data_IF_512844743189
#
_entry.id   IF_512844743189
#
_cell.length_a   1.000
_cell.length_b   1.000
_cell.length_c   1.000
_cell.angle_alpha   90.00
_cell.angle_beta   90.00
_cell.angle_gamma   90.00
#
_symmetry.space_group_name_H-M   'P 1'
#
loop_
_entity.id
_entity.type
_entity.pdbx_description
1 polymer ?
#
# COMPACT_ATOMS: atom_id res chain seq x y z
N UNK A 1 24.38 17.77 28.60
CA UNK A 1 24.76 17.07 27.46
C UNK A 1 24.77 15.67 27.77
N UNK A 2 23.77 14.91 26.97
CA UNK A 2 23.52 13.82 26.94
C UNK A 2 24.16 13.50 25.58
N UNK A 3 25.24 12.80 25.20
CA UNK A 3 25.95 11.94 24.29
C UNK A 3 24.92 10.91 24.21
N UNK A 4 24.31 11.07 23.52
CA UNK A 4 23.35 9.71 22.82
C UNK A 4 24.18 9.57 22.15
N UNK A 5 24.73 8.66 21.57
CA UNK A 5 25.92 7.92 21.15
C UNK A 5 25.50 6.97 20.47
N UNK A 6 24.10 6.63 20.59
CA UNK A 6 23.47 6.06 19.64
C UNK A 6 23.55 5.68 18.31
N UNK A 7 24.46 4.63 17.43
CA UNK A 7 24.70 3.95 16.06
C UNK A 7 23.14 4.22 15.38
N UNK A 8 22.96 5.18 14.18
CA UNK A 8 22.30 5.47 13.71
C UNK A 8 21.58 4.24 13.10
N UNK A 9 20.02 4.00 13.15
CA UNK A 9 19.03 2.42 12.72
C UNK A 9 19.88 2.38 11.14
N UNK A 10 19.73 1.53 10.94
CA UNK A 10 20.28 0.70 9.53
C UNK A 10 19.10 1.07 9.08
N UNK A 11 18.77 1.40 8.10
CA UNK A 11 17.65 1.65 7.00
C UNK A 11 18.07 1.23 5.45
N UNK A 12 17.75 -0.16 4.77
CA UNK A 12 17.85 -0.80 3.30
C UNK A 12 16.59 0.15 3.14
N UNK A 13 16.87 0.23 1.23
CA UNK A 13 15.93 1.08 0.41
C UNK A 13 15.35 -0.20 -0.70
N UNK A 14 14.19 -0.50 -1.01
CA UNK A 14 14.19 -1.77 -1.95
C UNK A 14 13.58 -1.00 -3.25
N UNK A 15 13.77 -0.75 -4.12
CA UNK A 15 12.91 -0.61 -5.34
C UNK A 15 13.27 -2.07 -6.00
N UNK A 16 11.82 -1.90 -6.92
CA UNK A 16 11.57 -2.79 -8.01
C UNK A 16 11.71 -1.93 -9.10
N UNK A 17 12.21 -2.76 -10.45
CA UNK A 17 12.51 -1.87 -11.52
C UNK A 17 11.64 -2.95 -12.40
N UNK A 18 11.07 -2.48 -13.76
CA UNK A 18 10.57 -3.30 -15.06
C UNK A 18 9.69 -1.37 -15.72
N UNK A 19 10.64 -2.05 -17.01
CA UNK A 19 10.88 -1.03 -18.21
C UNK A 19 10.76 0.35 -17.44
N UNK A 20 11.65 1.11 -16.65
CA UNK A 20 11.58 2.38 -15.99
C UNK A 20 12.83 3.60 -16.20
N UNK A 21 13.15 3.22 -17.78
CA UNK A 21 14.51 4.15 -17.76
C UNK A 21 13.70 5.80 -17.92
N UNK A 22 12.87 6.02 -18.15
CA UNK A 22 12.42 7.51 -18.35
C UNK A 22 12.66 8.11 -16.97
N UNK A 23 12.10 7.76 -15.91
CA UNK A 23 11.94 8.32 -14.68
C UNK A 23 12.76 7.74 -13.28
N UNK A 24 13.47 6.53 -13.71
CA UNK A 24 14.41 6.01 -12.65
C UNK A 24 15.32 6.96 -12.58
N UNK A 25 16.08 7.67 -13.32
CA UNK A 25 17.38 8.47 -12.81
C UNK A 25 16.96 9.70 -11.73
N UNK A 26 15.83 10.16 -11.73
CA UNK A 26 15.17 11.05 -11.15
C UNK A 26 14.74 10.34 -9.57
N UNK A 27 14.08 9.46 -9.93
CA UNK A 27 14.17 9.00 -8.56
C UNK A 27 15.37 8.28 -7.55
N UNK A 28 16.39 7.92 -8.58
CA UNK A 28 17.63 7.83 -7.86
C UNK A 28 17.96 8.46 -7.06
N UNK A 29 18.20 9.56 -8.00
CA UNK A 29 18.80 10.67 -7.36
C UNK A 29 18.30 11.69 -6.34
N UNK A 30 17.11 11.44 -6.34
CA UNK A 30 16.36 11.53 -4.62
C UNK A 30 16.05 10.60 -3.65
N UNK A 31 16.65 9.58 -4.22
CA UNK A 31 16.95 8.66 -2.72
C UNK A 31 18.43 8.87 -2.45
N UNK A 32 19.47 9.17 -3.41
CA UNK A 32 20.53 9.47 -3.01
C UNK A 32 20.80 10.68 -2.09
N UNK A 33 19.47 11.70 -2.30
CA UNK A 33 19.45 13.34 -1.68
C UNK A 33 18.87 13.14 -0.21
N UNK A 34 18.61 11.79 0.66
CA UNK A 34 18.14 11.77 1.55
C UNK A 34 19.18 12.50 2.73
N UNK A 35 18.63 12.85 3.41
CA UNK A 35 19.62 13.26 5.04
C UNK A 35 19.28 12.43 6.27
N UNK A 36 19.08 11.42 5.73
CA UNK A 36 19.41 10.04 6.47
C UNK A 36 20.39 8.81 5.79
N UNK A 37 21.53 8.26 6.59
CA UNK A 37 22.67 7.79 6.12
C UNK A 37 22.07 6.55 5.42
N UNK A 38 21.77 6.00 4.31
CA UNK A 38 21.23 4.98 3.56
C UNK A 38 22.12 3.80 3.87
N UNK A 39 21.85 2.41 4.32
CA UNK A 39 22.72 1.10 4.81
C UNK A 39 22.92 1.05 3.47
N UNK A 40 21.94 0.40 2.85
CA UNK A 40 22.03 -0.22 1.36
C UNK A 40 20.89 0.11 -0.09
N UNK A 41 20.73 -0.06 -1.08
CA UNK A 41 20.32 0.13 -1.72
C UNK A 41 19.65 -1.05 -2.85
N UNK A 42 18.76 -1.63 -2.78
CA UNK A 42 18.17 -3.13 -3.05
C UNK A 42 17.62 -2.76 -4.43
N UNK A 43 18.23 -3.29 -5.26
CA UNK A 43 16.82 -2.81 -6.51
C UNK A 43 17.36 -4.17 -7.03
N UNK A 44 15.81 -4.66 -7.34
CA UNK A 44 15.18 -5.82 -8.09
C UNK A 44 14.64 -5.77 -9.41
N UNK A 45 15.46 -5.98 -10.57
CA UNK A 45 14.55 -5.38 -12.00
C UNK A 45 13.92 -7.08 -12.60
N UNK A 46 13.04 -6.74 -12.60
CA UNK A 46 12.02 -7.56 -13.49
C UNK A 46 11.88 -8.09 -14.91
N UNK A 47 13.32 -7.84 -15.28
CA UNK A 47 13.92 -8.56 -16.71
C UNK A 47 13.43 -7.30 -17.74
N UNK A 48 13.64 -5.77 -17.37
CA UNK A 48 13.74 -5.15 -18.30
C UNK A 48 14.23 -5.01 -19.34
N UNK A 49 13.60 -4.47 -20.61
CA UNK A 49 14.29 -4.67 -22.02
C UNK A 49 14.70 -3.44 -22.74
N UNK A 50 14.39 -2.01 -21.88
CA UNK A 50 14.66 -1.10 -21.77
C UNK A 50 16.13 -0.28 -21.47
N UNK A 51 16.27 0.50 -21.39
CA UNK A 51 17.77 1.03 -20.70
C UNK A 51 17.87 0.97 -18.76
N UNK A 52 17.06 0.44 -18.71
CA UNK A 52 16.82 0.42 -17.07
C UNK A 52 18.00 -0.33 -16.61
N UNK A 53 18.07 -1.45 -16.59
CA UNK A 53 19.44 -2.27 -16.11
C UNK A 53 20.59 -1.67 -16.44
N UNK A 54 21.30 -0.93 -17.94
CA UNK A 54 22.32 0.16 -17.87
C UNK A 54 22.60 0.90 -16.83
N UNK A 55 21.26 1.87 -16.68
CA UNK A 55 21.27 2.88 -15.31
C UNK A 55 21.47 2.65 -14.53
N UNK A 56 21.08 1.42 -14.00
CA UNK A 56 21.30 0.94 -12.48
C UNK A 56 22.64 0.34 -12.25
N UNK A 57 23.32 -0.27 -13.52
CA UNK A 57 24.45 -0.73 -13.41
C UNK A 57 25.63 1.19 -13.01
N UNK A 58 24.90 1.63 -13.63
CA UNK A 58 25.64 3.45 -13.93
C UNK A 58 25.71 3.89 -12.38
N UNK A 59 24.65 3.96 -11.54
CA UNK A 59 24.55 4.40 -10.03
C UNK A 59 25.27 3.37 -9.11
N UNK A 60 25.59 1.61 -9.58
CA UNK A 60 26.02 1.03 -8.94
C UNK A 60 27.84 1.32 -9.02
N UNK A 61 27.93 1.58 -9.64
CA UNK A 61 29.58 2.08 -10.39
C UNK A 61 29.98 2.83 -9.41
N UNK A 62 29.33 4.13 -9.34
CA UNK A 62 29.51 5.51 -9.01
C UNK A 62 28.95 6.04 -7.52
N UNK A 63 28.45 4.37 -7.18
CA UNK A 63 28.56 4.38 -5.59
C UNK A 63 28.74 3.10 -4.86
N UNK A 64 29.78 2.12 -5.09
CA UNK A 64 30.45 1.27 -4.39
C UNK A 64 30.33 0.66 -3.17
N UNK A 65 29.92 -0.29 -3.20
CA UNK A 65 28.81 -1.07 -1.70
C UNK A 65 27.66 -0.54 -1.54
N UNK A 66 27.47 0.56 -1.76
CA UNK A 66 25.66 0.93 -1.99
C UNK A 66 24.70 0.49 -2.45
N UNK A 67 24.67 0.10 -3.83
CA UNK A 67 23.85 -1.03 -4.59
C UNK A 67 24.21 -2.07 -4.24
N UNK A 68 22.90 -2.78 -4.66
CA UNK A 68 22.89 -4.53 -4.35
C UNK A 68 21.84 -5.11 -5.36
N UNK A 69 21.81 -4.67 -7.34
CA UNK A 69 21.43 -5.29 -8.08
C UNK A 69 21.27 -6.87 -8.19
N UNK A 70 19.37 -6.81 -8.70
CA UNK A 70 19.43 -8.06 -8.66
C UNK A 70 18.59 -7.76 -9.87
N UNK A 71 18.47 -8.89 -10.98
CA UNK A 71 18.10 -9.30 -12.01
C UNK A 71 17.09 -10.15 -12.15
N UNK A 72 16.37 -10.87 -12.26
CA UNK A 72 15.62 -11.70 -12.70
C UNK A 72 15.41 -12.78 -13.68
N UNK A 73 15.17 -13.91 -13.98
CA UNK A 73 15.64 -15.44 -14.93
C UNK A 73 14.15 -14.84 -15.37
N UNK A 74 13.34 -14.44 -15.35
CA UNK A 74 11.79 -14.66 -15.68
C UNK A 74 10.76 -13.44 -14.88
N UNK A 75 10.10 -12.82 -15.88
CA UNK A 75 9.36 -11.99 -15.31
C UNK A 75 8.20 -12.42 -14.24
N UNK A 76 8.52 -11.63 -12.81
CA UNK A 76 7.97 -12.68 -11.71
C UNK A 76 6.56 -11.40 -11.84
N UNK A 77 6.18 -10.01 -12.06
CA UNK A 77 5.03 -9.05 -11.84
C UNK A 77 5.58 -8.48 -10.45
N UNK A 78 4.93 -7.38 -10.35
CA UNK A 78 5.34 -6.21 -9.39
C UNK A 78 5.03 -7.33 -7.43
N UNK A 79 3.97 -7.40 -7.45
CA UNK A 79 3.92 -8.45 -6.20
C UNK A 79 4.52 -9.49 -5.88
N UNK A 80 5.38 -10.24 -6.64
CA UNK A 80 6.63 -11.07 -6.15
C UNK A 80 7.95 -10.74 -6.03
N UNK A 81 8.00 -9.35 -6.93
CA UNK A 81 9.31 -8.57 -7.43
C UNK A 81 9.21 -8.19 -6.08
N UNK A 82 9.12 -7.13 -5.44
CA UNK A 82 8.76 -6.95 -4.24
C UNK A 82 8.98 -7.47 -3.03
N UNK A 83 7.84 -8.78 -2.90
CA UNK A 83 8.29 -9.53 -1.94
C UNK A 83 9.96 -9.96 -2.16
N UNK A 84 10.13 -10.75 -2.78
CA UNK A 84 11.61 -10.72 -3.31
C UNK A 84 12.49 -10.05 -2.82
N UNK A 85 12.28 -9.11 -3.15
CA UNK A 85 13.36 -8.02 -2.91
C UNK A 85 13.71 -7.46 -1.78
N UNK A 86 11.94 -7.70 -1.07
CA UNK A 86 12.06 -6.82 0.34
C UNK A 86 13.08 -7.95 1.59
N UNK A 87 12.84 -9.26 1.12
CA UNK A 87 13.73 -10.78 2.04
C UNK A 87 15.05 -10.10 1.74
N UNK A 88 15.47 -9.82 1.17
CA UNK A 88 17.30 -9.37 0.79
C UNK A 88 17.71 -8.23 2.09
N UNK A 89 16.49 -7.67 2.37
CA UNK A 89 16.99 -6.42 3.17
C UNK A 89 17.99 -6.58 4.58
N UNK A 90 18.69 -6.38 4.64
CA UNK A 90 19.55 -6.04 5.83
C UNK A 90 19.52 -5.12 6.86
N UNK A 91 18.78 -3.94 6.62
CA UNK A 91 18.76 -3.06 7.49
C UNK A 91 18.21 -3.38 8.60
N UNK A 92 17.67 -2.63 10.02
CA UNK A 92 16.50 -2.89 10.63
C UNK A 92 15.48 -2.27 10.30
N UNK A 93 15.18 -1.54 9.44
CA UNK A 93 13.96 -1.05 8.66
C UNK A 93 14.43 -0.81 6.93
N UNK A 94 13.04 -1.32 6.37
CA UNK A 94 13.45 -1.60 4.79
C UNK A 94 12.39 -0.29 4.81
N UNK A 95 12.93 0.66 3.26
CA UNK A 95 11.93 1.17 2.79
C UNK A 95 11.78 0.99 1.53
N UNK A 96 10.26 1.29 0.69
CA UNK A 96 10.20 0.71 -0.04
C UNK A 96 9.90 2.23 -1.18
N UNK A 97 10.58 1.84 -2.43
CA UNK A 97 10.26 2.88 -3.42
C UNK A 97 10.10 2.05 -4.64
N UNK A 98 8.75 2.76 -5.45
CA UNK A 98 8.55 2.78 -7.13
C UNK A 98 9.51 3.54 -7.64
N UNK A 99 9.70 3.23 -9.34
CA UNK A 99 10.80 3.36 -9.40
C UNK A 99 10.77 4.79 -10.62
N UNK A 100 9.77 5.42 -10.35
CA UNK A 100 9.12 6.91 -10.78
C UNK A 100 8.71 7.65 -10.10
N UNK A 101 8.70 7.82 -8.77
CA UNK A 101 8.22 8.89 -7.93
C UNK A 101 9.44 10.09 -7.77
N UNK A 102 9.57 10.72 -6.71
CA UNK A 102 10.32 11.38 -6.06
C UNK A 102 10.47 11.67 -4.44
N UNK A 103 10.96 11.18 -3.96
CA UNK A 103 11.11 11.29 -1.96
C UNK A 103 11.74 12.68 -2.01
N UNK A 104 11.39 13.60 -0.88
CA UNK A 104 11.64 14.23 -0.26
C UNK A 104 12.49 14.51 0.62
N UNK A 105 13.46 15.17 0.87
CA UNK A 105 15.10 14.65 1.46
C UNK A 105 14.77 14.51 3.01
N UNK A 106 13.61 14.58 3.54
CA UNK A 106 13.31 14.31 5.05
C UNK A 106 12.45 12.90 5.09
N UNK A 107 12.44 12.17 4.14
CA UNK A 107 11.65 11.06 4.40
C UNK A 107 11.96 10.33 5.19
N UNK A 108 13.02 9.56 5.01
CA UNK A 108 13.65 8.81 5.71
C UNK A 108 14.13 8.85 7.58
N UNK A 109 14.34 10.43 7.72
CA UNK A 109 14.77 10.46 8.76
C UNK A 109 13.34 10.93 9.36
N UNK A 110 12.21 11.54 9.06
CA UNK A 110 11.10 11.81 9.73
C UNK A 110 10.59 10.44 10.03
N UNK A 111 10.30 9.56 8.58
CA UNK A 111 9.79 8.28 9.00
C UNK A 111 10.38 6.95 10.04
N UNK A 112 11.61 7.51 10.28
CA UNK A 112 12.35 6.42 11.17
C UNK A 112 12.48 7.40 12.86
N UNK A 113 12.24 8.81 13.08
CA UNK A 113 11.76 9.31 13.93
C UNK A 113 10.14 9.10 15.08
N UNK A 114 8.92 8.55 13.64
CA UNK A 114 7.60 8.32 13.49
C UNK A 114 7.57 6.74 14.65
N UNK A 115 8.31 5.87 13.59
CA UNK A 115 7.78 4.62 13.34
C UNK A 115 7.72 3.83 15.21
N UNK A 116 8.48 4.07 15.64
CA UNK A 116 8.08 3.77 17.33
C UNK A 116 8.46 2.40 17.41
N UNK A 117 7.79 1.49 18.24
CA UNK A 117 6.80 -0.27 18.19
C UNK A 117 6.25 -0.64 17.09
N UNK A 118 5.40 0.34 16.33
CA UNK A 118 4.95 -0.30 14.81
C UNK A 118 5.72 -1.03 14.31
N UNK A 119 5.33 -1.55 13.79
CA UNK A 119 5.92 -2.72 12.69
C UNK A 119 5.59 -2.01 11.48
N UNK A 120 4.81 -0.72 10.56
CA UNK A 120 4.94 -0.34 9.44
C UNK A 120 4.81 1.34 9.52
N UNK A 121 5.43 2.15 9.38
CA UNK A 121 5.55 4.17 9.29
C UNK A 121 5.09 4.05 7.53
N UNK A 122 4.09 4.88 7.14
CA UNK A 122 4.00 5.31 5.86
C UNK A 122 3.79 6.86 6.20
N UNK A 123 3.29 7.38 5.21
CA UNK A 123 3.72 9.37 5.26
C UNK A 123 1.94 9.67 4.14
N UNK A 124 1.78 10.94 4.10
CA UNK A 124 1.13 11.83 3.43
C UNK A 124 2.18 11.37 1.97
N UNK A 125 1.61 12.04 0.67
CA UNK A 125 2.21 12.17 -0.34
C UNK A 125 1.46 13.64 -1.62
N UNK A 126 2.34 13.85 -2.40
CA UNK A 126 1.75 14.69 -3.45
C UNK A 126 1.25 13.73 -4.40
N UNK A 127 0.58 13.49 -5.47
CA UNK A 127 0.57 13.01 -6.78
C UNK A 127 0.45 13.67 -8.00
N UNK A 128 0.44 13.95 -9.20
CA UNK A 128 0.19 14.30 -10.44
C UNK A 128 0.60 13.34 -11.71
N UNK A 129 0.25 13.93 -12.71
CA UNK A 129 0.62 13.71 -14.12
C UNK A 129 2.50 14.35 -14.22
N UNK A 130 2.86 15.67 -13.90
CA UNK A 130 3.64 16.06 -13.67
C UNK A 130 4.11 16.96 -12.55
N UNK A 131 5.80 16.78 -11.90
CA UNK A 131 6.49 17.00 -11.03
C UNK A 131 6.65 18.96 -10.91
N UNK A 132 5.41 19.66 -11.04
CA UNK A 132 5.28 21.02 -10.80
C UNK A 132 5.14 21.97 -9.88
N UNK A 133 6.02 22.63 -9.46
CA UNK A 133 5.83 23.51 -8.44
C UNK A 133 4.74 24.85 -8.64
N UNK A 134 4.30 24.95 -7.21
CA UNK A 134 3.75 24.52 -6.13
C UNK A 134 2.97 22.82 -6.60
N UNK A 135 3.37 21.87 -5.90
CA UNK A 135 2.79 20.81 -5.39
C UNK A 135 1.13 20.88 -5.44
N UNK A 136 0.24 19.91 -6.54
CA UNK A 136 -1.26 19.87 -5.70
C UNK A 136 -1.23 18.78 -5.79
N UNK A 137 -2.49 18.22 -5.63
CA UNK A 137 -3.40 16.64 -5.04
C UNK A 137 -2.29 16.54 -3.78
N UNK A 138 -2.70 17.10 -2.58
CA UNK A 138 -1.72 16.14 -1.75
C UNK A 138 -2.90 14.80 -1.29
N UNK A 139 -2.51 13.74 -0.60
CA UNK A 139 -3.41 12.85 -0.60
C UNK A 139 -2.70 12.45 0.84
N UNK A 140 -3.53 12.04 1.65
CA UNK A 140 -3.41 11.78 3.30
C UNK A 140 -4.49 10.18 3.79
N UNK A 141 -3.66 9.01 3.43
CA UNK A 141 -4.21 8.20 3.78
C UNK A 141 -4.57 7.74 5.21
N UNK A 142 -5.76 7.21 5.26
CA UNK A 142 -6.29 6.64 6.27
C UNK A 142 -5.94 5.61 6.91
N UNK A 143 -5.47 5.56 8.38
CA UNK A 143 -5.23 4.36 9.48
C UNK A 143 -5.86 3.80 9.59
N UNK A 144 -7.02 3.94 9.49
CA UNK A 144 -8.67 2.99 10.18
C UNK A 144 -8.50 1.56 9.86
N UNK A 145 -8.43 0.45 10.72
CA UNK A 145 -8.17 -0.49 10.39
C UNK A 145 -9.73 -1.31 9.74
N UNK A 146 -10.71 -0.60 10.02
CA UNK A 146 -12.28 -1.30 9.21
C UNK A 146 -12.24 -0.22 8.04
N UNK A 147 -11.36 0.94 7.61
CA UNK A 147 -11.56 1.03 6.47
C UNK A 147 -10.47 0.31 5.47
N UNK A 148 -9.29 -0.19 6.04
CA UNK A 148 -8.67 -0.94 4.88
C UNK A 148 -9.08 -2.17 4.67
N UNK A 149 -10.02 -2.71 5.29
CA UNK A 149 -10.67 -3.88 5.04
C UNK A 149 -11.96 -4.01 3.79
N UNK A 150 -11.88 -2.75 3.15
CA UNK A 150 -12.21 -2.64 2.06
C UNK A 150 -11.89 -1.95 1.08
N UNK A 151 -10.67 -1.22 1.76
CA UNK A 151 -9.65 -0.73 0.20
C UNK A 151 -8.28 -0.44 0.70
N UNK A 152 -7.42 -0.31 -0.05
CA UNK A 152 -6.29 -0.32 -0.26
C UNK A 152 -5.91 0.79 -0.12
N UNK A 153 -5.09 1.79 1.07
CA UNK A 153 -5.13 3.06 1.34
C UNK A 153 -3.35 3.26 1.95
N UNK A 154 -2.57 2.28 1.60
CA UNK A 154 -1.33 2.52 2.10
C UNK A 154 -0.44 2.21 1.13
N UNK A 155 -0.21 3.37 0.44
CA UNK A 155 0.44 2.73 -0.90
C UNK A 155 2.19 2.22 -0.47
N UNK A 156 2.47 1.43 -1.11
CA UNK A 156 4.14 1.12 -0.82
C UNK A 156 5.08 1.88 -1.02
N UNK A 157 4.60 3.11 -1.57
CA UNK A 157 5.77 3.92 -1.86
C UNK A 157 6.26 5.13 -1.15
N UNK A 158 5.26 5.10 0.13
CA UNK A 158 5.36 5.66 1.56
C UNK A 158 5.35 4.99 2.66
N UNK A 159 5.61 3.46 2.82
CA UNK A 159 6.30 3.00 3.92
C UNK A 159 7.59 3.44 4.64
N UNK A 160 7.86 2.68 4.88
CA UNK A 160 8.91 2.17 5.73
C UNK A 160 8.83 0.96 7.02
N UNK A 161 9.06 0.06 6.96
CA UNK A 161 8.81 -1.17 7.86
C UNK A 161 9.66 -1.65 8.49
N UNK A 162 9.69 -2.62 9.47
CA UNK A 162 10.63 -3.49 10.27
C UNK A 162 11.24 -4.29 9.57
N UNK A 163 12.22 -4.74 9.42
CA UNK A 163 12.90 -5.62 8.74
C UNK A 163 12.56 -7.31 9.24
N UNK A 164 12.64 -7.37 10.23
CA UNK A 164 12.10 -8.39 11.26
C UNK A 164 10.09 -8.53 10.97
N UNK A 165 9.78 -7.88 11.15
CA UNK A 165 8.83 -7.82 10.86
C UNK A 165 8.05 -8.48 9.44
N UNK A 166 8.74 -7.70 8.09
CA UNK A 166 8.76 -8.45 6.93
C UNK A 166 8.70 -10.03 6.64
N UNK A 167 10.23 -10.30 7.15
CA UNK A 167 10.67 -11.59 7.16
C UNK A 167 9.57 -12.61 7.89
N UNK A 168 8.97 -11.79 9.31
CA UNK A 168 7.91 -12.82 9.82
C UNK A 168 6.69 -13.18 9.06
N UNK A 169 6.30 -12.62 8.24
CA UNK A 169 5.11 -12.61 7.47
C UNK A 169 5.46 -14.50 6.69
N UNK A 170 5.09 -15.46 6.77
CA UNK A 170 5.19 -16.90 6.56
C UNK A 170 4.27 -16.94 5.32
N UNK A 171 3.08 -16.48 5.07
CA UNK A 171 2.34 -16.81 3.77
C UNK A 171 1.81 -15.42 3.07
N UNK A 172 2.72 -15.49 1.96
CA UNK A 172 2.32 -14.34 0.72
C UNK A 172 1.30 -14.99 -0.27
N UNK A 173 0.38 -13.98 -0.60
CA UNK A 173 -0.47 -14.61 -1.69
C UNK A 173 -0.27 -13.45 -2.43
N UNK A 174 0.55 -13.40 -3.92
CA UNK A 174 0.98 -12.54 -5.22
C UNK A 174 -0.32 -11.99 -5.96
N UNK A 175 -1.83 -12.60 -5.83
CA UNK A 175 -2.79 -12.41 -5.98
C UNK A 175 -3.55 -11.53 -5.28
N UNK A 176 -3.32 -10.81 -4.41
CA UNK A 176 -3.17 -9.84 -3.39
C UNK A 176 -2.29 -8.51 -3.56
N UNK A 177 -2.22 -7.41 -3.53
CA UNK A 177 -1.66 -6.55 -3.64
C UNK A 177 -0.36 -6.31 -2.42
N UNK A 178 0.91 -6.34 -2.10
CA UNK A 178 1.48 -6.59 -1.01
C UNK A 178 1.57 -5.65 -0.14
N UNK A 179 1.33 -4.40 -0.89
CA UNK A 179 1.25 -3.27 0.36
C UNK A 179 -0.14 -3.04 1.01
N UNK A 180 -1.82 -3.37 0.69
CA UNK A 180 -2.71 -4.16 1.27
C UNK A 180 -2.17 -5.33 2.81
N UNK A 181 -1.54 -6.09 1.86
CA UNK A 181 -1.01 -7.42 2.54
C UNK A 181 -0.26 -7.10 3.89
N UNK A 182 1.31 -6.35 3.71
CA UNK A 182 1.86 -5.64 4.88
C UNK A 182 1.15 -4.97 5.46
N UNK A 183 0.07 -3.95 5.23
CA UNK A 183 -0.79 -3.14 6.18
C UNK A 183 -1.49 -4.05 7.08
N UNK A 184 -2.21 -5.20 6.16
CA UNK A 184 -3.04 -5.86 6.98
C UNK A 184 -2.34 -6.79 8.23
N UNK A 185 -1.32 -7.07 8.01
CA UNK A 185 -0.49 -7.92 8.73
C UNK A 185 0.11 -6.82 9.84
N UNK A 186 0.62 -5.80 9.31
CA UNK A 186 0.97 -4.60 10.62
C UNK A 186 -0.39 -4.35 11.10
N UNK A 187 -1.30 -4.12 11.04
CA UNK A 187 -2.60 -3.35 12.19
C UNK A 187 -2.92 -5.02 12.67
N UNK A 188 -2.94 -6.07 12.71
CA UNK A 188 -2.78 -7.55 13.10
C UNK A 188 -1.36 -7.42 14.39
N UNK A 189 -0.53 -7.20 13.88
CA UNK A 189 1.02 -6.79 14.91
C UNK A 189 0.90 -5.98 15.90
N UNK A 190 1.94 -4.59 16.04
CA UNK A 190 2.15 -3.74 16.89
C UNK A 190 1.39 -2.81 16.05
N UNK A 191 0.74 -2.23 14.89
CA UNK A 191 0.00 -1.21 14.09
C UNK A 191 1.02 -0.52 13.34
N UNK A 192 0.30 0.37 12.87
CA UNK A 192 1.16 0.91 12.01
C UNK A 192 0.98 2.51 12.25
N UNK A 193 1.78 3.02 11.93
CA UNK A 193 1.90 4.81 12.05
C UNK A 193 1.50 5.44 11.40
N UNK A 194 1.86 7.13 11.60
CA UNK A 194 1.38 7.74 10.08
C UNK A 194 2.33 9.01 10.53
N UNK A 195 3.18 9.36 9.40
CA UNK A 195 3.38 11.24 9.48
C UNK A 195 2.59 11.98 8.57
N UNK A 196 1.90 12.64 9.58
CA UNK A 196 0.80 13.55 8.75
C UNK A 196 1.87 14.76 8.18
N UNK A 197 2.71 14.10 6.98
CA UNK A 197 3.37 15.55 6.38
C UNK A 197 3.62 14.65 4.70
N UNK A 198 3.70 15.19 3.65
CA UNK A 198 3.79 14.85 2.37
C UNK A 198 5.50 14.96 2.65
N UNK A 199 5.96 13.41 2.35
CA UNK A 199 7.16 12.64 2.09
C UNK A 199 7.74 12.25 1.04
N UNK A 200 6.85 12.68 0.16
CA UNK A 200 7.19 12.12 -1.45
C UNK A 200 6.14 12.47 -2.03
N UNK A 201 6.58 12.91 -3.60
CA UNK A 201 5.19 12.73 -4.49
C UNK A 201 5.28 11.64 -5.64
N UNK A 202 4.28 10.93 -6.16
CA UNK A 202 4.36 10.20 -6.57
C UNK A 202 3.48 10.72 -8.17
N UNK A 203 4.01 9.73 -8.91
CA UNK A 203 3.60 10.07 -10.68
C UNK A 203 2.51 9.22 -10.75
N UNK A 204 1.65 9.82 -11.67
CA UNK A 204 0.62 8.68 -12.15
C UNK A 204 1.33 8.80 -14.04
N UNK A 205 1.03 7.73 -14.63
CA UNK A 205 1.31 8.25 -15.87
C UNK A 205 0.82 6.86 -16.78
N UNK A 206 0.46 6.87 -18.16
CA UNK A 206 -0.44 6.14 -18.45
C UNK A 206 0.56 4.56 -19.04
N UNK A 207 1.99 4.50 -18.59
CA UNK A 207 2.20 3.03 -18.67
C UNK A 207 2.77 2.41 -17.07
N UNK A 208 1.91 3.39 -16.01
CA UNK A 208 2.25 2.69 -14.78
C UNK A 208 1.42 1.20 -14.38
N UNK A 209 1.82 0.38 -13.47
CA UNK A 209 1.50 -0.40 -12.68
C UNK A 209 -0.39 -0.38 -12.58
N UNK A 210 -0.18 0.74 -11.93
CA UNK A 210 -1.48 1.26 -11.19
C UNK A 210 -2.58 1.59 -12.29
N UNK A 211 -2.31 2.30 -13.28
CA UNK A 211 -3.29 3.16 -14.32
C UNK A 211 -3.17 1.89 -15.17
N UNK A 212 -2.86 0.91 -15.84
CA UNK A 212 -3.22 -0.62 -16.10
C UNK A 212 -4.37 -1.36 -15.21
N UNK A 213 -4.16 -1.07 -14.68
CA UNK A 213 -4.93 -1.91 -13.30
C UNK A 213 -6.29 -0.21 -13.39
N UNK A 214 -5.73 0.65 -13.10
CA UNK A 214 -7.02 1.57 -12.71
C UNK A 214 -7.56 2.29 -13.94
N UNK A 215 -7.39 2.08 -15.37
CA UNK A 215 -8.20 2.37 -16.76
C UNK A 215 -9.43 1.67 -16.82
N UNK A 216 -9.32 0.96 -16.01
CA UNK A 216 -10.58 -0.01 -16.01
C UNK A 216 -12.04 0.22 -14.69
N UNK A 217 -11.10 1.23 -14.28
CA UNK A 217 -12.58 1.56 -13.78
C UNK A 217 -12.54 2.47 -12.19
N UNK A 218 -11.62 2.68 -11.95
CA UNK A 218 -11.25 3.23 -10.47
C UNK A 218 -11.11 4.98 -10.35
N UNK A 219 -10.28 5.08 -11.28
CA UNK A 219 -10.51 7.10 -11.20
C UNK A 219 -11.09 7.94 -12.34
N UNK A 220 -11.97 7.48 -13.30
CA UNK A 220 -13.14 7.96 -14.17
C UNK A 220 -14.03 7.76 -12.67
N UNK A 221 -13.84 9.01 -12.38
CA UNK A 221 -14.89 9.42 -11.72
C UNK A 221 -16.61 8.77 -11.75
N UNK A 222 -16.99 7.70 -12.02
CA UNK A 222 -17.68 7.54 -12.56
C UNK A 222 -19.00 8.10 -12.30
N UNK A 223 -19.21 9.05 -13.60
CA UNK A 223 -20.26 10.20 -13.45
C UNK A 223 -21.48 9.27 -12.90
N UNK A 224 -21.58 9.28 -11.69
CA UNK A 224 -22.45 8.87 -10.74
C UNK A 224 -23.86 8.71 -10.85
N UNK A 225 -24.40 8.02 -12.14
CA UNK A 225 -25.72 7.65 -11.57
C UNK A 225 -25.83 7.18 -10.18
N UNK A 226 -26.60 7.60 -9.18
CA UNK A 226 -25.86 7.25 -8.33
C UNK A 226 -26.74 6.14 -7.15
N UNK A 227 -27.69 5.38 -8.49
CA UNK A 227 -27.94 4.22 -7.76
C UNK A 227 -28.00 2.84 -8.17
N UNK A 228 -27.13 2.98 -9.10
CA UNK A 228 -26.44 1.39 -9.97
C UNK A 228 -25.18 0.31 -8.50
N UNK A 229 -24.87 1.44 -7.74
CA UNK A 229 -24.32 0.75 -6.17
C UNK A 229 -25.15 0.06 -5.48
N UNK A 230 -25.57 0.43 -5.16
CA UNK A 230 -27.36 0.53 -4.36
C UNK A 230 -27.89 -1.05 -4.44
N UNK A 231 -28.08 -0.65 -6.25
CA UNK A 231 -29.12 -1.83 -6.44
C UNK A 231 -27.75 -3.01 -6.72
N UNK A 232 -26.85 -3.36 -7.84
CA UNK A 232 -26.46 -3.99 -8.50
C UNK A 232 -24.97 -4.43 -7.30
N UNK A 233 -24.73 -3.84 -6.42
CA UNK A 233 -23.92 -4.10 -5.22
C UNK A 233 -23.69 -5.48 -4.06
N UNK A 234 -25.04 -5.81 -4.37
CA UNK A 234 -25.44 -6.95 -3.73
C UNK A 234 -24.81 -8.39 -4.55
N UNK A 235 -25.01 -8.18 -5.85
CA UNK A 235 -24.96 -9.16 -7.26
C UNK A 235 -23.29 -8.82 -7.09
N UNK A 236 -22.31 -7.97 -7.27
CA UNK A 236 -21.10 -7.67 -6.91
C UNK A 236 -20.33 -8.53 -5.97
N UNK A 237 -21.15 -8.40 -5.06
CA UNK A 237 -20.53 -8.59 -3.64
C UNK A 237 -20.74 -10.20 -3.91
N UNK A 238 -21.82 -11.30 -3.75
CA UNK A 238 -21.71 -12.40 -4.36
C UNK A 238 -20.77 -12.59 -5.73
N UNK A 239 -20.75 -12.08 -6.50
CA UNK A 239 -19.48 -12.34 -7.32
C UNK A 239 -18.20 -12.56 -6.49
N UNK A 240 -17.94 -11.50 -5.77
CA UNK A 240 -16.18 -11.35 -5.49
C UNK A 240 -16.19 -11.87 -4.37
N UNK A 241 -17.36 -12.87 -3.78
CA UNK A 241 -17.35 -13.95 -2.80
C UNK A 241 -16.90 -15.29 -3.08
N UNK A 242 -17.05 -15.43 -4.66
CA UNK A 242 -16.94 -16.94 -5.36
C UNK A 242 -14.94 -16.73 -6.04
N UNK A 243 -14.08 -15.42 -5.92
CA UNK A 243 -13.08 -15.72 -5.55
C UNK A 243 -12.28 -15.95 -4.98
N UNK A 244 -11.26 -16.89 -5.53
CA UNK A 244 -10.71 -17.13 -4.31
C UNK A 244 -9.77 -16.34 -3.58
N UNK A 245 -8.76 -15.58 -3.88
CA UNK A 245 -8.32 -14.52 -3.86
C UNK A 245 -9.13 -13.39 -2.50
N UNK A 246 -10.40 -13.40 -3.13
CA UNK A 246 -11.05 -12.45 -1.99
C UNK A 246 -11.65 -13.73 -0.81
N UNK A 247 -11.30 -14.69 -0.97
CA UNK A 247 -11.95 -15.78 0.12
C UNK A 247 -10.56 -16.08 1.12
N UNK A 248 -9.54 -16.11 0.19
CA UNK A 248 -8.62 -16.25 1.12
C UNK A 248 -7.90 -15.47 1.76
N UNK A 249 -8.23 -14.04 1.10
CA UNK A 249 -7.82 -12.65 2.38
C UNK A 249 -8.50 -12.40 3.37
N UNK A 250 -10.33 -12.77 2.89
CA UNK A 250 -11.68 -12.10 4.42
C UNK A 250 -11.20 -13.78 5.29
N UNK A 251 -10.69 -14.94 4.87
CA UNK A 251 -10.36 -16.04 5.74
C UNK A 251 -9.49 -16.11 6.56
N UNK A 252 -7.84 -15.76 6.08
CA UNK A 252 -7.24 -15.22 6.62
C UNK A 252 -7.14 -14.50 7.70
N UNK A 253 -8.01 -13.21 6.97
CA UNK A 253 -8.13 -12.15 8.41
C UNK A 253 -9.46 -12.28 9.73
N UNK A 254 -10.12 -13.18 9.03
CA UNK A 254 -10.98 -13.85 10.55
C UNK A 254 -10.61 -14.39 11.38
N UNK A 255 -9.38 -15.54 10.66
CA UNK A 255 -8.70 -16.48 11.66
C UNK A 255 -7.44 -16.06 12.50
N UNK A 256 -6.96 -14.68 12.00
CA UNK A 256 -5.38 -14.10 12.56
C UNK A 256 -6.01 -12.21 13.41
N UNK A 257 -6.87 -12.12 12.99
CA UNK A 257 -7.41 -10.69 13.72
C UNK A 257 -7.60 -11.33 15.15
N UNK A 258 -7.01 -10.40 16.06
CA UNK A 258 -7.60 -10.48 17.50
C UNK A 258 -8.70 -10.23 17.94
N UNK A 259 -9.74 -10.72 18.16
CA UNK A 259 -11.07 -10.28 18.66
C UNK A 259 -11.57 -9.48 19.83
N UNK A 260 -10.39 -9.70 20.42
CA UNK A 260 -9.89 -8.97 22.15
C UNK A 260 -9.37 -7.63 21.43
N UNK A 261 -8.70 -7.54 20.77
CA UNK A 261 -7.77 -6.03 20.57
C UNK A 261 -8.36 -5.10 19.25
N UNK A 262 -9.25 -5.66 18.73
CA UNK A 262 -9.94 -5.68 16.96
C UNK A 262 -11.23 -6.92 17.02
N UNK A 263 -12.27 -5.64 17.71
CA UNK A 263 -13.76 -7.16 18.11
C UNK A 263 -14.27 -6.31 16.19
N UNK A 264 -14.50 -5.02 16.19
CA UNK A 264 -14.95 -4.78 15.22
C UNK A 264 -14.47 -5.23 13.75
N UNK A 265 -13.33 -4.86 13.36
CA UNK A 265 -12.47 -5.85 12.30
C UNK A 265 -12.66 -7.08 12.17
N UNK A 266 -12.75 -7.70 13.16
CA UNK A 266 -12.60 -9.44 13.09
C UNK A 266 -14.17 -9.82 12.45
N UNK A 267 -15.18 -8.98 13.81
CA UNK A 267 -16.76 -9.46 13.14
C UNK A 267 -17.02 -8.87 11.19
N UNK A 268 -16.18 -7.93 11.07
CA UNK A 268 -16.16 -7.36 9.50
C UNK A 268 -16.15 -8.50 8.27
N UNK A 269 -14.20 -8.71 8.89
CA UNK A 269 -13.68 -9.77 8.26
C UNK A 269 -14.52 -11.56 7.92
N UNK A 270 -15.15 -11.51 9.38
CA UNK A 270 -15.82 -13.06 8.98
C UNK A 270 -17.53 -12.80 7.99
N UNK A 271 -18.08 -11.52 8.52
CA UNK A 271 -18.92 -11.17 7.41
C UNK A 271 -19.17 -10.90 6.24
N UNK A 272 -18.07 -10.49 5.50
CA UNK A 272 -17.59 -10.66 4.52
C UNK A 272 -17.59 -11.99 3.90
N UNK A 273 -17.19 -13.09 4.56
CA UNK A 273 -17.45 -14.21 4.15
C UNK A 273 -19.25 -14.98 3.84
N UNK A 274 -19.50 -14.50 4.49
CA UNK A 274 -21.41 -14.83 5.05
C UNK A 274 -22.22 -14.75 3.68
N UNK A 275 -22.83 -15.06 3.19
CA UNK A 275 -23.71 -15.25 2.08
C UNK A 275 -25.46 -14.79 2.53
N UNK A 276 -25.55 -15.14 3.29
CA UNK A 276 -27.35 -15.04 3.94
C UNK A 276 -27.73 -13.32 4.55
N UNK A 277 -28.67 -13.15 3.95
CA UNK A 277 -29.29 -11.80 4.08
C UNK A 277 -29.10 -11.04 5.76
N UNK A 278 -29.67 -11.79 6.61
CA UNK A 278 -28.99 -11.37 7.89
C UNK A 278 -27.36 -11.15 8.12
N UNK A 279 -26.45 -11.91 7.65
CA UNK A 279 -25.04 -11.02 7.93
C UNK A 279 -24.88 -10.18 6.96
N UNK A 280 -25.49 -9.85 5.82
CA UNK A 280 -25.43 -8.64 5.16
C UNK A 280 -25.96 -7.19 5.40
N UNK A 281 -27.32 -7.32 6.62
CA UNK A 281 -27.62 -6.08 7.13
C UNK A 281 -26.60 -6.16 8.76
N UNK A 282 -26.62 -6.80 9.10
CA UNK A 282 -25.58 -6.88 9.85
C UNK A 282 -23.99 -6.14 9.73
N UNK A 283 -23.32 -6.45 8.39
CA UNK A 283 -22.67 -5.46 7.68
C UNK A 283 -22.83 -4.18 7.96
N UNK A 284 -23.76 -4.03 7.03
CA UNK A 284 -24.73 -2.61 6.82
C UNK A 284 -24.84 -1.78 8.16
N UNK A 285 -25.20 -2.69 9.39
CA UNK A 285 -25.23 -1.82 10.29
C UNK A 285 -24.14 -1.36 11.12
N UNK A 286 -23.12 -2.17 11.14
CA UNK A 286 -21.83 -2.49 11.72
C UNK A 286 -21.51 -1.06 10.87
N UNK A 287 -21.23 -1.03 9.45
CA UNK A 287 -20.59 0.08 8.52
C UNK A 287 -21.28 1.40 9.03
N UNK A 288 -22.61 1.33 8.90
CA UNK A 288 -23.48 2.51 9.96
C UNK A 288 -22.99 3.29 10.85
N UNK A 289 -22.87 2.27 12.00
CA UNK A 289 -22.39 2.46 13.24
C UNK A 289 -21.12 3.34 12.97
N UNK A 290 -20.48 3.05 12.45
CA UNK A 290 -18.62 3.12 12.51
C UNK A 290 -18.28 3.82 11.26
N UNK A 291 -19.51 4.66 10.62
CA UNK A 291 -19.24 4.99 9.43
C UNK A 291 -17.98 6.08 9.43
N UNK A 292 -17.67 6.90 10.08
CA UNK A 292 -16.90 8.10 10.17
C UNK A 292 -14.76 6.99 10.30
N UNK A 293 -14.87 5.86 10.64
CA UNK A 293 -13.64 4.43 10.32
C UNK A 293 -13.69 3.97 9.05
N UNK A 294 -15.13 3.94 8.59
CA UNK A 294 -15.13 3.20 7.43
C UNK A 294 -15.62 3.31 5.93
N UNK A 295 -16.37 4.94 6.14
CA UNK A 295 -16.44 5.23 4.79
C UNK A 295 -15.39 6.86 4.76
N UNK A 296 -14.42 6.91 3.28
CA UNK A 296 -13.82 8.12 3.32
C UNK A 296 -14.01 9.52 2.83
N UNK A 297 -15.55 9.47 2.34
CA UNK A 297 -16.04 10.84 2.28
C UNK A 297 -16.02 12.04 3.85
N UNK A 298 -16.25 12.89 3.47
CA UNK A 298 -16.18 13.84 4.38
C UNK A 298 -18.12 13.87 4.91
N UNK A 299 -19.01 13.59 5.01
CA UNK A 299 -20.18 13.66 5.14
C UNK A 299 -20.79 12.82 6.69
N UNK A 300 -21.00 13.94 7.57
CA UNK A 300 -21.34 13.78 8.62
C UNK A 300 -23.14 13.66 9.54
N UNK A 301 -23.49 13.37 10.44
CA UNK A 301 -24.58 12.73 11.24
C UNK A 301 -25.47 11.82 10.16
N UNK A 302 -26.71 11.98 9.94
CA UNK A 302 -27.09 10.95 9.49
C UNK A 302 -27.09 10.54 8.05
N UNK A 303 -26.79 11.74 7.25
CA UNK A 303 -26.09 11.68 5.61
C UNK A 303 -24.87 10.32 6.09
N UNK A 304 -23.64 10.60 6.68
CA UNK A 304 -23.13 9.97 7.03
C UNK A 304 -23.88 8.70 7.55
N UNK A 305 -24.15 8.10 8.26
CA UNK A 305 -24.80 6.77 8.95
C UNK A 305 -25.70 5.62 7.54
N UNK A 306 -26.37 6.94 6.43
CA UNK A 306 -26.76 6.04 6.01
C UNK A 306 -25.72 5.69 4.40
N UNK A 307 -24.88 6.73 4.30
CA UNK A 307 -23.77 6.26 2.94
C UNK A 307 -22.96 5.10 4.09
N UNK A 308 -22.36 5.45 5.32
CA UNK A 308 -21.80 3.71 5.49
C UNK A 308 -22.70 2.42 5.69
N UNK A 309 -23.83 2.99 5.85
CA UNK A 309 -25.01 1.55 6.19
C UNK A 309 -24.96 0.79 4.48
N UNK A 310 -24.86 1.54 3.15
CA UNK A 310 -24.59 0.85 1.84
C UNK A 310 -23.08 0.74 1.69
N UNK A 311 -21.90 1.22 2.06
CA UNK A 311 -20.88 1.12 2.11
C UNK A 311 -20.25 0.10 1.70
N UNK A 312 -20.96 -1.58 2.54
CA UNK A 312 -20.62 -2.42 1.97
C UNK A 312 -20.81 -2.98 0.58
N UNK A 313 -22.27 -2.34 -0.04
CA UNK A 313 -22.23 -2.63 -1.71
C UNK A 313 -22.11 -1.63 -2.48
N UNK A 314 -21.46 -0.66 -1.67
CA UNK A 314 -20.94 0.00 -2.85
C UNK A 314 -19.14 0.01 -3.01
N UNK A 315 -18.76 -0.83 -2.00
CA UNK A 315 -17.37 -0.78 -2.14
C UNK A 315 -17.13 -2.44 -2.93
N UNK A 316 -18.14 -3.38 -2.80
CA UNK A 316 -18.15 -4.75 -3.30
C UNK A 316 -18.32 -3.45 -5.16
N UNK A 317 -19.37 -2.81 -5.45
CA UNK A 317 -19.54 -2.30 -6.80
C UNK A 317 -18.49 -1.84 -7.17
N UNK A 318 -17.62 -1.46 -6.80
CA UNK A 318 -16.25 -0.46 -7.31
C UNK A 318 -15.16 -1.02 -7.46
N UNK A 319 -15.16 -2.45 -6.43
CA UNK A 319 -13.59 -3.29 -5.91
C UNK A 319 -13.24 -3.84 -7.22
N UNK A 320 -12.12 -3.59 -7.20
CA UNK A 320 -10.78 -3.85 -8.43
C UNK A 320 -10.00 -4.73 -7.46
N UNK A 321 -9.46 -4.61 -6.40
CA UNK A 321 -8.49 -5.22 -5.65
C UNK A 321 -8.46 -6.60 -5.38
N UNK A 322 -9.76 -7.25 -5.90
CA UNK A 322 -9.53 -8.65 -6.50
C UNK A 322 -9.77 -8.85 -7.79
N UNK A 323 -8.70 -8.24 -8.94
CA UNK A 323 -8.71 -8.76 -9.89
C UNK A 323 -7.47 -8.99 -10.44
N UNK A 324 -6.70 -9.56 -9.27
CA UNK A 324 -5.19 -10.21 -10.23
C UNK A 324 -5.32 -11.13 -10.31
N UNK A 325 -6.58 -11.96 -9.93
CA UNK A 325 -6.77 -13.29 -10.24
C UNK A 325 -7.06 -13.60 -11.39
N UNK A 326 -6.32 -14.60 -11.99
CA UNK A 326 -6.09 -14.91 -13.40
C UNK A 326 -7.23 -15.72 -13.82
#
# INVERSE_FOLDING_TARGET
MNDDNSTPLTVSVVMCTYNGEQFLREQMDSILAQDYPLHEIIVQDDRSTDDTWDILQTYAKAHPGLFKLFRNDEQLGFNRNFHTALLRATGEYVAISDQDDIWFPQKISKQVAAIGNADLCFSDYYTDLHYTLPLHNYVSPRTDFEHMLFYDCTPGHSMLLRTDFVKGIKLWNYDIYYDWWLSMHAQMGHGLVKVDEALNWHRHYDGSATTHVYRKGFYEAVPHPTWQPYAWGTLHRLHLQRKRNYRFFYTYLAQHIDRRKHPVPARIARLMLRHCPFAVLELCLICAKYYNRIYPGKPRGLKGRIRGFFYPLISAYGNDLFKLEK
#
